data_IF_599498862063
#
_entry.id   IF_599498862063
#
_cell.length_a   1.000
_cell.length_b   1.000
_cell.length_c   1.000
_cell.angle_alpha   90.00
_cell.angle_beta   90.00
_cell.angle_gamma   90.00
#
_symmetry.space_group_name_H-M   'P 1'
#
loop_
_entity.id
_entity.type
_entity.pdbx_description
1 polymer ?
#
# COMPACT_ATOMS: atom_id res chain seq x y z
N UNK A 1 -11.11 12.31 1.17
CA UNK A 1 -11.01 10.66 1.55
C UNK A 1 -10.76 10.06 0.45
N UNK A 2 -9.46 9.07 1.08
CA UNK A 2 -9.26 8.25 -0.31
C UNK A 2 -8.88 6.28 0.33
N UNK A 3 -9.93 5.71 0.21
CA UNK A 3 -10.15 4.52 0.19
C UNK A 3 -10.01 3.42 -0.43
N UNK A 4 -9.21 2.65 0.34
CA UNK A 4 -8.92 1.41 -0.72
C UNK A 4 -9.75 0.47 -0.16
N UNK A 5 -10.25 -0.01 -1.52
CA UNK A 5 -11.59 -0.83 -1.72
C UNK A 5 -10.82 -1.99 -2.73
N UNK A 6 -12.21 -2.88 -2.94
CA UNK A 6 -12.07 -4.05 -3.28
C UNK A 6 -13.55 -4.92 -3.99
N UNK A 7 -13.49 -5.30 -5.35
CA UNK A 7 -14.43 -5.63 -5.45
C UNK A 7 -14.40 -6.98 -6.80
N UNK A 8 -15.28 -8.04 -7.27
CA UNK A 8 -15.45 -8.92 -8.07
C UNK A 8 -14.80 -8.19 -9.75
N UNK A 9 -14.30 -8.68 -10.54
CA UNK A 9 -13.80 -8.35 -11.20
C UNK A 9 -14.89 -7.96 -12.39
N UNK A 10 -16.17 -9.33 -12.11
CA UNK A 10 -17.98 -8.26 -13.12
C UNK A 10 -17.95 -7.53 -12.45
N UNK A 11 -17.59 -6.03 -11.42
CA UNK A 11 -18.02 -5.22 -10.50
C UNK A 11 -18.56 -5.52 -9.58
N UNK A 12 -19.22 -6.58 -9.37
CA UNK A 12 -20.01 -6.66 -8.03
C UNK A 12 -19.12 -6.89 -7.01
N UNK A 13 -19.76 -7.00 -5.62
CA UNK A 13 -19.66 -7.36 -4.63
C UNK A 13 -18.40 -6.26 -3.52
N UNK A 14 -18.88 -4.79 -4.07
CA UNK A 14 -17.83 -3.69 -3.35
C UNK A 14 -17.54 -3.93 -1.72
N UNK A 15 -16.54 -3.81 -1.23
CA UNK A 15 -15.71 -3.95 -0.04
C UNK A 15 -15.17 -3.10 0.44
N UNK A 16 -14.61 -2.42 1.54
CA UNK A 16 -13.90 -1.62 1.90
C UNK A 16 -12.90 -2.72 2.62
N UNK A 17 -11.38 -2.20 2.18
CA UNK A 17 -9.93 -2.87 2.79
C UNK A 17 -9.49 -1.87 3.96
N UNK A 18 -9.72 -0.82 3.84
CA UNK A 18 -8.88 0.10 4.85
C UNK A 18 -9.58 1.44 4.39
N UNK A 19 -10.13 1.79 5.32
CA UNK A 19 -10.18 3.42 5.38
C UNK A 19 -9.07 4.28 5.98
N UNK A 20 -8.38 4.89 5.20
CA UNK A 20 -7.65 5.87 5.42
C UNK A 20 -7.71 6.88 4.34
N UNK A 21 -5.93 7.77 4.15
CA UNK A 21 -5.75 9.01 3.18
C UNK A 21 -4.25 8.59 2.74
N UNK A 22 -4.31 9.04 1.35
CA UNK A 22 -3.01 9.31 0.47
C UNK A 22 -2.30 7.84 0.69
N UNK A 23 -3.01 6.86 -0.16
CA UNK A 23 -2.58 5.85 -0.89
C UNK A 23 -1.92 6.18 -2.25
N UNK A 24 0.09 5.87 -2.24
CA UNK A 24 0.10 5.91 -3.57
C UNK A 24 0.31 5.06 -4.43
N UNK A 25 0.89 3.89 -3.87
CA UNK A 25 0.91 2.66 -4.63
C UNK A 25 0.11 1.33 -4.14
N UNK A 26 -0.38 -0.02 -4.52
CA UNK A 26 -0.69 -0.93 -4.17
C UNK A 26 -0.27 -2.19 -4.71
N UNK A 27 -0.01 -3.15 -4.02
CA UNK A 27 0.70 -4.54 -4.77
C UNK A 27 0.13 -5.68 -3.89
N UNK A 28 -0.53 -6.97 -4.76
CA UNK A 28 -0.62 -8.18 -3.83
C UNK A 28 -0.08 -9.08 -3.62
N UNK A 29 0.40 -9.66 -2.70
CA UNK A 29 1.40 -11.07 -2.66
C UNK A 29 -0.06 -12.24 -2.40
N UNK A 30 0.17 -12.65 -3.75
CA UNK A 30 -1.19 -13.70 -4.24
C UNK A 30 -1.11 -15.25 -3.15
N UNK A 31 0.28 -15.43 -2.95
CA UNK A 31 0.56 -16.60 -2.09
C UNK A 31 0.33 -16.47 -0.23
N UNK A 32 0.60 -15.25 -0.20
CA UNK A 32 0.14 -14.76 1.38
C UNK A 32 -1.19 -14.43 1.10
N UNK A 33 -1.97 -14.31 0.29
CA UNK A 33 -3.28 -13.87 0.20
C UNK A 33 -3.34 -12.42 1.16
N UNK A 34 -2.67 -11.03 0.64
CA UNK A 34 -2.11 -10.30 1.17
C UNK A 34 -1.97 -9.09 -0.08
N UNK A 35 -2.55 -7.95 0.60
CA UNK A 35 -2.70 -6.39 -0.33
C UNK A 35 -1.33 -5.54 0.82
N UNK A 36 -0.46 -4.77 0.19
CA UNK A 36 0.26 -4.27 0.65
C UNK A 36 0.29 -2.69 -0.11
N UNK A 37 -0.06 -1.91 0.75
CA UNK A 37 -0.25 -0.63 0.05
C UNK A 37 1.01 0.32 0.77
N UNK A 38 1.42 1.53 -0.14
CA UNK A 38 2.22 2.82 0.27
C UNK A 38 1.55 4.08 0.76
N UNK A 39 1.68 4.51 2.25
CA UNK A 39 0.97 5.27 2.42
C UNK A 39 1.77 6.82 2.26
N UNK A 40 1.31 7.56 1.91
CA UNK A 40 2.00 9.12 2.39
C UNK A 40 1.61 9.86 3.46
N UNK A 41 2.59 9.78 4.54
CA UNK A 41 2.02 10.64 5.49
C UNK A 41 2.37 12.60 5.34
N UNK A 42 1.37 13.12 6.29
CA UNK A 42 1.06 14.71 6.07
C UNK A 42 2.80 15.84 5.59
N UNK A 43 3.10 15.83 5.04
CA UNK A 43 4.00 17.09 4.53
C UNK A 43 5.30 16.85 4.08
N UNK A 44 4.89 15.33 3.79
CA UNK A 44 6.35 14.57 3.14
C UNK A 44 7.10 13.57 4.21
N UNK A 45 6.57 14.12 5.69
CA UNK A 45 6.87 12.90 6.34
C UNK A 45 6.31 12.22 6.53
N UNK A 46 6.58 10.52 7.52
CA UNK A 46 5.80 9.32 8.28
C UNK A 46 5.40 8.93 7.54
N UNK A 47 5.64 8.68 6.26
CA UNK A 47 5.25 7.59 5.21
C UNK A 47 5.51 6.00 5.67
N UNK A 48 4.93 5.33 5.21
CA UNK A 48 4.60 3.81 5.88
C UNK A 48 4.29 3.16 4.97
N UNK A 49 4.78 1.79 4.70
CA UNK A 49 4.19 0.47 4.11
C UNK A 49 2.91 -0.44 5.09
N UNK A 50 1.88 -0.60 4.83
CA UNK A 50 0.76 -0.93 5.28
C UNK A 50 0.34 -2.45 4.34
N UNK A 51 -0.06 -3.14 5.14
CA UNK A 51 -0.23 -4.47 4.60
C UNK A 51 -2.10 -4.72 5.13
N UNK A 52 -2.85 -5.53 4.53
CA UNK A 52 -3.81 -5.70 5.15
C UNK A 52 -4.06 -7.82 4.71
N UNK A 53 -4.45 -8.28 5.03
CA UNK A 53 -4.84 -9.78 4.89
C UNK A 53 -6.33 -9.94 4.03
N UNK A 54 -6.54 -10.70 3.03
CA UNK A 54 -7.52 -10.67 2.23
C UNK A 54 -8.98 -10.83 3.08
N UNK A 55 -8.98 -11.68 4.26
CA UNK A 55 -9.95 -11.74 5.35
C UNK A 55 -9.74 -10.31 6.37
N UNK A 56 -9.35 -9.67 6.05
CA UNK A 56 -9.55 -8.17 7.07
C UNK A 56 -8.03 -8.08 7.64
N UNK A 57 -8.13 -7.26 8.77
CA UNK A 57 -7.28 -6.88 9.35
C UNK A 57 -5.86 -6.74 8.61
N UNK A 58 -5.82 -4.71 9.52
CA UNK A 58 -4.94 -3.64 8.24
C UNK A 58 -3.65 -3.39 9.57
N UNK A 59 -2.58 -3.53 9.34
CA UNK A 59 -1.68 -2.46 10.14
C UNK A 59 -0.40 -2.39 9.39
N UNK A 60 0.50 -1.12 9.50
CA UNK A 60 1.61 -0.85 9.20
C UNK A 60 2.49 -2.20 8.90
N UNK A 61 3.94 -2.45 8.39
CA UNK A 61 4.60 -3.16 8.36
C UNK A 61 5.98 -2.91 8.44
N UNK A 62 5.75 -0.99 7.49
CA UNK A 62 7.17 -0.56 8.30
C UNK A 62 6.80 1.20 8.30
N UNK A 63 7.96 1.33 9.40
CA UNK A 63 7.73 2.70 9.60
C UNK A 63 8.47 3.43 9.60
N UNK A 64 9.29 4.64 8.88
CA UNK A 64 9.70 5.27 9.40
C UNK A 64 11.31 5.45 9.09
N UNK A 65 11.00 5.74 7.26
CA UNK A 65 11.49 6.99 6.74
C UNK A 65 11.32 7.82 5.88
N UNK A 66 12.35 8.99 5.70
CA UNK A 66 11.85 9.87 4.99
C UNK A 66 11.50 9.50 3.58
N UNK A 67 10.09 9.42 2.84
CA UNK A 67 9.99 9.09 2.03
C UNK A 67 9.15 10.33 1.37
N UNK A 68 9.78 11.10 -0.35
CA UNK A 68 9.74 12.32 -0.19
C UNK A 68 8.16 12.03 -2.01
N UNK A 69 8.38 11.41 -2.62
CA UNK A 69 7.45 11.02 -3.54
C UNK A 69 7.25 9.66 -3.58
N UNK A 70 6.77 8.87 -2.87
CA UNK A 70 6.93 7.45 -2.89
C UNK A 70 5.78 7.36 -4.30
N UNK A 71 5.61 6.62 -5.02
CA UNK A 71 4.84 6.47 -5.89
C UNK A 71 4.20 4.81 -6.54
N UNK A 72 5.44 4.04 -6.20
CA UNK A 72 4.99 2.57 -6.47
C UNK A 72 5.69 1.57 -5.40
N UNK A 73 4.72 0.47 -5.42
CA UNK A 73 5.15 -0.73 -4.76
C UNK A 73 5.20 -2.09 -5.42
N UNK A 74 6.03 -2.61 -5.21
CA UNK A 74 6.03 -4.64 -5.90
C UNK A 74 6.41 -5.60 -4.78
N UNK A 75 5.79 -6.32 -4.95
CA UNK A 75 6.36 -7.43 -4.00
C UNK A 75 6.95 -8.67 -4.47
N UNK A 76 7.53 -9.26 -4.38
CA UNK A 76 8.79 -10.22 -5.41
C UNK A 76 9.66 -11.58 -4.68
N UNK A 77 9.83 -12.36 -5.38
CA UNK A 77 11.22 -12.88 -4.72
C UNK A 77 10.82 -13.98 -3.90
N UNK A 78 11.79 -14.77 -3.24
CA UNK A 78 11.56 -16.12 -2.37
C UNK A 78 13.13 -15.97 -1.64
N UNK A 79 13.47 -15.81 -0.31
CA UNK A 79 11.82 -15.14 0.59
C UNK A 79 11.75 -13.58 -0.50
N UNK A 80 10.23 -13.24 0.34
CA UNK A 80 9.54 -12.05 0.08
C UNK A 80 10.57 -10.74 -0.02
N UNK A 81 10.32 -9.84 -1.05
CA UNK A 81 10.99 -8.62 -0.79
C UNK A 81 9.90 -7.33 -0.98
N UNK A 82 9.62 -6.52 -0.61
CA UNK A 82 8.87 -5.19 -0.36
C UNK A 82 9.80 -4.30 -1.29
N UNK A 83 9.58 -4.08 -2.73
CA UNK A 83 10.20 -2.88 -3.32
C UNK A 83 9.02 -1.55 -3.94
N UNK A 84 10.02 -0.13 -3.45
CA UNK A 84 9.37 0.64 -3.56
C UNK A 84 10.00 1.71 -4.40
N UNK A 85 9.11 2.89 -5.51
CA UNK A 85 9.78 4.07 -6.16
C UNK A 85 9.55 4.93 -5.30
N UNK A 86 10.47 5.43 -4.71
CA UNK A 86 10.55 7.10 -3.84
C UNK A 86 11.16 7.53 -5.09
N UNK A 87 10.36 9.37 -5.40
CA UNK A 87 10.90 10.03 -6.74
C UNK A 87 11.13 11.32 -5.77
N UNK A 88 12.19 12.05 -5.67
CA UNK A 88 12.33 13.20 -5.51
C UNK A 88 11.75 14.32 -6.55
N UNK A 89 11.35 15.12 -6.22
CA UNK A 89 10.35 16.11 -7.20
C UNK A 89 11.58 17.60 -6.95
N UNK A 90 12.46 17.06 -7.94
CA UNK A 90 13.13 18.30 -8.52
C UNK A 90 11.97 19.60 -9.04
N UNK A 91 12.21 20.53 -8.69
CA UNK A 91 11.85 21.58 -9.65
C UNK A 91 12.37 21.99 -10.44
#
# INVERSE_FOLDING_TARGET
MIATQRLRPDGSAPALVHNGSAVAGLALDLRARAVYWLQRGPGGGGAAVWRAAYEGGAGPVWRGGPLQHPLALAVAGQPRHLYWLDTYDTH
#
